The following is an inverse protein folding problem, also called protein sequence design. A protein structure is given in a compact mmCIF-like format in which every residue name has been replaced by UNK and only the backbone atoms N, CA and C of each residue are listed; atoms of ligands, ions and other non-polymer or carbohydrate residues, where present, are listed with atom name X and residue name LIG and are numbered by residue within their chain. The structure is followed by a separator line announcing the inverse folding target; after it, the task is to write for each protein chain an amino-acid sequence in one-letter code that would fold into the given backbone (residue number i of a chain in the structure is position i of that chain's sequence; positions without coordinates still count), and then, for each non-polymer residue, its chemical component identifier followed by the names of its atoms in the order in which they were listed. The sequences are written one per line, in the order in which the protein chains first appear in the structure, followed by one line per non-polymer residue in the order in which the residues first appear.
data_IF_815609426034
#
_entry.id   IF_815609426034
#
_cell.length_a   1.000
_cell.length_b   1.000
_cell.length_c   1.000
_cell.angle_alpha   90.00
_cell.angle_beta   90.00
_cell.angle_gamma   90.00
#
_symmetry.space_group_name_H-M   'P 1'
#
loop_
_entity.id
_entity.type
_entity.pdbx_description
1 polymer ?
#
# COMPACT_ATOMS: atom_id res chain seq x y z
N UNK A 1 3.30 -16.66 -0.87
CA UNK A 1 4.23 -15.71 -0.95
C UNK A 1 4.99 -16.30 0.10
N UNK A 2 6.35 -16.62 0.46
CA UNK A 2 7.16 -16.69 1.65
C UNK A 2 7.73 -15.51 1.86
N UNK A 3 7.13 -14.62 3.01
CA UNK A 3 7.65 -13.56 3.51
C UNK A 3 9.21 -13.72 4.43
N UNK A 4 10.01 -13.50 3.68
CA UNK A 4 11.13 -13.28 4.76
C UNK A 4 11.79 -11.84 5.18
N UNK A 5 12.42 -11.96 6.40
CA UNK A 5 12.97 -10.52 7.08
C UNK A 5 13.80 -9.46 5.85
N UNK A 6 14.25 -10.16 5.30
CA UNK A 6 14.78 -9.00 3.76
C UNK A 6 14.08 -8.33 3.14
N UNK A 7 13.05 -9.34 2.70
CA UNK A 7 12.08 -8.78 1.42
C UNK A 7 11.04 -7.45 2.49
N UNK A 8 10.89 -7.84 3.53
CA UNK A 8 9.96 -6.91 4.57
C UNK A 8 10.87 -5.74 5.25
N UNK A 9 12.09 -5.66 5.03
CA UNK A 9 12.94 -4.66 5.25
C UNK A 9 12.94 -3.88 3.81
N UNK A 10 13.52 -4.31 2.83
CA UNK A 10 13.64 -3.70 1.46
C UNK A 10 12.18 -3.41 1.13
N UNK A 11 10.92 -3.63 1.24
CA UNK A 11 9.66 -2.95 0.92
C UNK A 11 9.28 -1.58 1.78
N UNK A 12 9.68 -1.71 3.29
CA UNK A 12 9.19 -1.05 4.20
C UNK A 12 10.75 -0.06 4.16
N UNK A 13 11.46 0.09 3.64
CA UNK A 13 12.63 1.39 3.30
C UNK A 13 12.20 1.86 2.32
N UNK A 14 11.70 1.07 1.32
CA UNK A 14 10.80 1.74 -0.03
C UNK A 14 9.76 2.86 0.46
N UNK A 15 8.94 2.16 1.18
CA UNK A 15 7.59 2.97 1.94
C UNK A 15 8.04 4.28 2.52
N UNK A 16 8.76 4.30 3.73
CA UNK A 16 9.79 5.26 4.18
C UNK A 16 9.87 6.69 3.43
N UNK A 17 10.97 6.24 2.48
CA UNK A 17 10.87 6.78 1.39
C UNK A 17 9.92 7.55 0.38
N UNK A 18 9.04 6.74 0.25
CA UNK A 18 8.09 7.45 -0.53
C UNK A 18 6.92 7.93 0.36
N UNK A 19 7.34 8.40 1.60
CA UNK A 19 6.25 9.20 2.34
C UNK A 19 5.41 8.54 3.50
N UNK A 20 5.64 7.12 3.63
CA UNK A 20 4.98 6.65 4.51
C UNK A 20 6.04 6.46 6.34
N UNK A 21 5.69 7.82 6.52
CA UNK A 21 6.82 7.84 7.84
C UNK A 21 5.96 7.76 8.89
N UNK A 22 5.78 6.27 9.47
CA UNK A 22 5.66 5.80 11.00
C UNK A 22 3.67 6.05 10.69
N UNK A 23 2.95 5.55 10.39
CA UNK A 23 1.45 5.51 10.12
C UNK A 23 1.12 5.14 11.59
N UNK A 24 0.15 6.07 12.20
CA UNK A 24 -0.14 5.63 13.79
C UNK A 24 -0.94 4.00 13.58
N UNK A 25 -1.79 4.26 12.38
CA UNK A 25 -2.70 2.94 11.91
C UNK A 25 -2.53 2.29 10.26
N UNK A 26 -3.10 1.30 10.39
CA UNK A 26 -3.11 0.56 8.91
C UNK A 26 -4.58 0.28 8.65
N UNK A 27 -5.32 0.73 7.62
CA UNK A 27 -6.32 0.12 6.96
C UNK A 27 -6.31 -0.43 5.71
N UNK A 28 -7.05 -1.56 5.96
CA UNK A 28 -7.22 -2.32 4.45
C UNK A 28 -8.10 -2.31 4.34
N UNK A 29 -8.44 -1.59 2.83
CA UNK A 29 -9.99 -1.63 2.46
C UNK A 29 -10.57 -2.72 1.49
N UNK A 30 -11.32 -3.49 1.99
CA UNK A 30 -12.55 -4.39 1.25
C UNK A 30 -12.79 -3.93 -0.15
N UNK A 31 -13.67 -5.01 -0.76
CA UNK A 31 -14.83 -4.41 -1.79
C UNK A 31 -16.16 -3.46 -1.24
N UNK A 32 -16.12 -2.54 -2.08
CA UNK A 32 -17.02 -1.50 -1.77
C UNK A 32 -16.89 -0.99 -0.88
N UNK A 33 -15.85 -0.64 -0.02
CA UNK A 33 -15.49 0.62 0.77
C UNK A 33 -14.09 1.87 0.14
N UNK A 34 -13.45 1.25 -1.04
CA UNK A 34 -13.14 2.53 -1.88
C UNK A 34 -13.42 3.91 -1.48
N UNK A 35 -14.47 4.03 -1.71
CA UNK A 35 -15.03 5.78 -1.56
C UNK A 35 -14.45 6.19 0.37
N UNK A 36 -14.17 5.33 1.10
CA UNK A 36 -13.44 5.68 2.13
C UNK A 36 -12.56 6.43 2.08
N UNK A 37 -11.39 6.05 0.75
CA UNK A 37 -9.97 6.26 0.98
C UNK A 37 -10.41 8.15 0.49
N UNK A 38 -11.36 8.42 -0.20
CA UNK A 38 -11.28 10.15 -1.08
C UNK A 38 -11.62 10.86 0.04
N UNK A 39 -11.62 10.09 1.24
CA UNK A 39 -11.34 11.53 2.59
C UNK A 39 -10.17 11.73 3.56
N UNK A 40 -9.14 11.12 2.36
CA UNK A 40 -8.10 11.26 3.00
C UNK A 40 -7.68 12.72 2.87
N UNK A 41 -6.72 13.46 3.55
CA UNK A 41 -6.23 15.02 2.96
C UNK A 41 -4.90 14.22 2.82
N UNK A 42 -4.46 15.11 1.87
CA UNK A 42 -2.87 14.98 1.35
C UNK A 42 -2.24 13.76 1.24
N UNK A 43 -3.06 13.02 0.31
CA UNK A 43 -2.61 11.68 0.87
C UNK A 43 -1.38 11.75 -0.19
N UNK A 44 -0.63 10.40 0.35
CA UNK A 44 0.78 10.17 -0.67
C UNK A 44 -0.18 8.90 -1.54
N UNK A 45 -0.28 8.68 -2.55
CA UNK A 45 -0.73 7.39 -3.39
C UNK A 45 0.67 6.60 -3.62
N UNK A 46 0.36 5.22 -3.68
CA UNK A 46 1.55 4.86 -3.89
C UNK A 46 1.29 3.27 -4.66
N UNK A 47 1.67 3.14 -6.22
CA UNK A 47 0.74 2.08 -6.39
C UNK A 47 1.47 0.89 -5.86
N UNK A 48 0.97 -0.34 -5.80
CA UNK A 48 0.97 -1.74 -5.90
C UNK A 48 2.03 -2.39 -6.37
N UNK A 49 2.40 -1.45 -7.91
CA UNK A 49 3.02 -1.88 -9.07
C UNK A 49 4.57 -1.39 -8.56
N UNK A 50 4.38 0.01 -8.11
CA UNK A 50 5.89 0.49 -7.26
C UNK A 50 6.40 0.10 -6.51
N UNK A 51 5.69 -1.01 -5.63
CA UNK A 51 6.26 -1.19 -3.76
C UNK A 51 6.79 -2.95 -4.63
N UNK A 52 8.19 -2.99 -4.28
CA UNK A 52 8.97 -4.40 -4.17
C UNK A 52 8.08 -5.55 -3.28
N UNK A 53 8.22 -6.42 -3.75
CA UNK A 53 7.20 -7.73 -3.35
C UNK A 53 6.32 -7.76 -3.13
N UNK A 54 5.16 -6.53 -3.39
CA UNK A 54 3.76 -6.20 -3.92
C UNK A 54 3.18 -7.33 -4.58
N UNK A 55 1.95 -7.91 -4.71
CA UNK A 55 1.54 -8.50 -5.41
C UNK A 55 0.76 -7.71 -6.49
N UNK A 56 0.64 -8.01 -7.76
CA UNK A 56 -0.33 -7.04 -8.76
C UNK A 56 -1.40 -6.90 -8.31
N UNK A 57 -2.36 -6.61 -8.23
CA UNK A 57 -3.69 -6.39 -7.86
C UNK A 57 -4.12 -6.56 -9.60
N UNK A 58 -5.12 -8.00 -9.43
CA UNK A 58 -5.70 -8.35 -10.67
C UNK A 58 -7.21 -8.41 -10.26
N UNK A 59 -7.65 -7.63 -9.68
CA UNK A 59 -9.37 -7.40 -10.32
C UNK A 59 -9.49 -5.78 -9.67
N UNK A 60 -10.62 -5.65 -11.25
CA UNK A 60 -10.46 -4.02 -11.81
C UNK A 60 -11.35 -3.12 -10.62
N UNK A 61 -11.78 -4.34 -9.70
CA UNK A 61 -12.63 -2.88 -8.16
C UNK A 61 -11.20 -2.83 -6.99
N UNK A 62 -10.46 -3.13 -7.19
CA UNK A 62 -9.15 -2.94 -6.68
C UNK A 62 -8.12 -1.66 -7.15
N UNK A 63 -8.28 -0.73 -6.63
CA UNK A 63 -7.35 0.08 -7.65
C UNK A 63 -5.52 -0.11 -7.32
N UNK A 64 -4.98 -0.75 -6.22
CA UNK A 64 -4.11 -1.16 -6.21
C UNK A 64 -3.07 -0.12 -5.72
N UNK A 65 -3.26 0.49 -4.82
CA UNK A 65 -2.63 1.47 -3.84
C UNK A 65 -2.83 1.61 -2.50
N UNK A 66 -1.41 1.87 -2.49
CA UNK A 66 -1.18 2.55 -0.68
C UNK A 66 -1.36 3.49 -0.41
#
# INVERSE_FOLDING_TARGET
MNLTPGIIAETTSFLEKAGSNKPLAGIVMGTGLGGMATKIEHPVIIPYSSIPHFPQATVEFHKGNL
#
